data_IF_539452136549
#
_entry.id   IF_539452136549
#
_cell.length_a   1.000
_cell.length_b   1.000
_cell.length_c   1.000
_cell.angle_alpha   90.00
_cell.angle_beta   90.00
_cell.angle_gamma   90.00
#
_symmetry.space_group_name_H-M   'P 1'
#
loop_
_entity.id
_entity.type
_entity.pdbx_description
1 polymer ?
#
# COMPACT_ATOMS: atom_id res chain seq x y z
N UNK A 1 2.78 18.16 -6.78
CA UNK A 1 3.71 16.63 -7.30
C UNK A 1 4.00 15.86 -5.74
N UNK A 2 3.26 14.99 -5.30
CA UNK A 2 3.45 14.05 -4.02
C UNK A 2 4.87 13.38 -4.39
N UNK A 3 5.95 13.00 -3.90
CA UNK A 3 6.69 11.96 -4.23
C UNK A 3 6.34 10.80 -3.95
N UNK A 4 6.21 9.83 -5.45
CA UNK A 4 6.31 8.34 -5.51
C UNK A 4 6.75 7.93 -4.30
N UNK A 5 6.11 7.88 -3.02
CA UNK A 5 6.42 6.83 -1.96
C UNK A 5 6.35 5.22 -2.66
N UNK A 6 7.55 4.71 -3.00
CA UNK A 6 7.21 3.25 -2.66
C UNK A 6 6.95 2.42 -1.03
N UNK A 7 6.36 1.31 -1.46
CA UNK A 7 6.52 0.39 -0.07
C UNK A 7 8.21 -0.13 0.31
N UNK A 8 9.30 -0.57 -0.58
CA UNK A 8 10.39 -0.54 -0.18
C UNK A 8 11.03 0.30 0.49
N UNK A 9 10.67 1.65 0.44
CA UNK A 9 11.04 2.17 1.06
C UNK A 9 10.56 2.84 2.67
N UNK A 10 9.51 2.30 2.60
CA UNK A 10 8.69 2.38 3.65
C UNK A 10 9.35 1.39 4.84
N UNK A 11 9.40 1.72 6.35
CA UNK A 11 10.04 0.43 7.20
C UNK A 11 8.56 -0.08 7.73
N UNK A 12 8.30 -1.25 7.79
CA UNK A 12 7.15 -2.19 8.34
C UNK A 12 7.54 -2.48 9.39
N UNK A 13 6.52 -2.71 10.19
CA UNK A 13 6.62 -2.78 11.26
C UNK A 13 5.53 -4.27 12.01
N UNK A 14 5.22 -3.98 13.05
CA UNK A 14 4.62 -5.75 14.05
C UNK A 14 3.44 -6.04 12.97
N UNK A 15 2.74 -4.93 13.21
CA UNK A 15 1.02 -5.08 12.65
C UNK A 15 1.20 -3.99 11.59
N UNK A 16 0.16 -4.13 10.31
CA UNK A 16 0.33 -3.61 9.45
C UNK A 16 -1.56 -3.63 8.94
N UNK A 17 -2.30 -2.15 8.26
CA UNK A 17 -3.44 -2.16 7.74
C UNK A 17 -3.23 -1.68 6.66
N UNK A 18 -3.66 -2.40 5.71
CA UNK A 18 -3.70 -2.03 4.16
C UNK A 18 -4.77 -1.62 3.97
N UNK A 19 -5.06 -0.78 3.34
CA UNK A 19 -6.23 -0.11 2.64
C UNK A 19 -6.45 -0.41 0.70
N UNK A 20 -7.41 -1.65 -0.12
CA UNK A 20 -7.38 -1.64 -1.18
C UNK A 20 -8.66 -1.29 -1.74
N UNK A 21 -8.59 -0.22 -2.81
CA UNK A 21 -9.24 0.14 -3.39
C UNK A 21 -10.25 -1.19 -4.72
N UNK A 22 -10.94 -1.07 -4.93
CA UNK A 22 -11.61 -0.96 -6.07
C UNK A 22 -11.06 -1.01 -7.46
N UNK A 23 -11.28 -1.11 -8.44
CA UNK A 23 -10.41 -1.32 -9.86
C UNK A 23 -10.82 0.24 -10.21
N UNK A 24 -11.74 1.24 -9.54
CA UNK A 24 -12.21 2.43 -9.52
C UNK A 24 -10.94 3.42 -8.93
N UNK A 25 -10.37 3.08 -8.04
CA UNK A 25 -9.50 3.29 -7.07
C UNK A 25 -10.15 3.89 -5.70
N UNK A 26 -9.27 5.19 -5.42
CA UNK A 26 -10.20 5.88 -4.25
C UNK A 26 -10.26 7.32 -4.63
N UNK A 27 -11.52 8.19 -4.62
CA UNK A 27 -11.46 9.59 -4.34
C UNK A 27 -10.63 10.21 -3.93
N UNK A 28 -10.10 11.18 -4.26
CA UNK A 28 -8.76 11.96 -3.69
C UNK A 28 -9.61 12.47 -1.69
N UNK A 29 -10.92 12.45 -1.94
CA UNK A 29 -11.61 12.86 -0.57
C UNK A 29 -11.47 11.56 0.34
N UNK A 30 -11.02 10.79 -0.09
CA UNK A 30 -11.20 8.84 0.51
C UNK A 30 -9.53 9.34 1.16
N UNK A 31 -8.66 9.24 -0.02
CA UNK A 31 -7.35 9.66 0.24
C UNK A 31 -7.14 10.49 1.06
N UNK A 32 -7.22 11.65 1.43
CA UNK A 32 -7.14 13.18 2.11
C UNK A 32 -7.68 12.39 3.22
N UNK A 33 -8.66 11.96 3.58
CA UNK A 33 -9.36 11.11 4.85
C UNK A 33 -8.42 10.19 5.55
N UNK A 34 -7.77 9.37 4.97
CA UNK A 34 -7.47 7.98 5.55
C UNK A 34 -6.04 8.56 5.48
N UNK A 35 -4.90 9.47 4.63
CA UNK A 35 -3.91 10.14 5.50
C UNK A 35 -4.49 10.92 6.73
N UNK A 36 -5.59 11.84 7.21
CA UNK A 36 -6.04 12.63 8.26
C UNK A 36 -6.01 11.46 9.43
N UNK A 37 -6.44 9.88 8.87
CA UNK A 37 -6.01 9.12 9.65
C UNK A 37 -4.76 8.48 10.37
N UNK A 38 -3.66 8.94 9.46
CA UNK A 38 -2.61 8.30 9.65
C UNK A 38 -2.45 7.42 9.01
N UNK A 39 -2.71 6.87 7.41
CA UNK A 39 -2.25 6.05 6.44
C UNK A 39 -1.91 6.81 5.65
N UNK A 40 -0.45 6.25 5.18
CA UNK A 40 0.26 6.80 3.89
C UNK A 40 -0.22 6.31 3.03
N UNK A 41 0.04 6.49 1.55
CA UNK A 41 -0.09 6.25 0.08
C UNK A 41 1.33 5.93 -0.23
N UNK A 42 1.33 4.69 -0.40
CA UNK A 42 2.53 3.90 -1.63
C UNK A 42 2.05 3.51 -2.46
N UNK A 43 2.68 3.12 -3.56
CA UNK A 43 3.70 2.26 -4.79
C UNK A 43 3.82 0.89 -4.93
N UNK A 44 3.40 -0.21 -5.35
CA UNK A 44 3.80 -1.34 -4.91
C UNK A 44 4.58 -1.13 -6.36
N UNK A 45 5.13 -0.70 -6.84
CA UNK A 45 6.27 -0.72 -7.77
C UNK A 45 5.73 -0.08 -9.51
N UNK A 46 6.21 0.06 -10.67
CA UNK A 46 6.06 0.74 -11.92
C UNK A 46 4.89 0.39 -12.51
N UNK A 47 3.93 -0.83 -12.29
CA UNK A 47 3.14 -1.31 -12.84
C UNK A 47 1.45 -0.66 -11.92
N UNK A 48 0.22 -0.56 -12.60
CA UNK A 48 -0.66 -0.79 -11.92
C UNK A 48 -0.98 -1.90 -11.87
N UNK A 49 -1.35 -2.57 -10.79
CA UNK A 49 -1.75 -3.56 -10.16
C UNK A 49 -3.90 -3.77 -10.75
N UNK A 50 -3.83 -4.67 -11.02
CA UNK A 50 -5.06 -5.18 -10.66
C UNK A 50 -6.02 -5.46 -9.36
N UNK A 51 -7.01 -4.78 -9.26
CA UNK A 51 -7.74 -5.23 -7.48
C UNK A 51 -7.62 -6.48 -7.23
N UNK A 52 -7.83 -7.33 -7.87
CA UNK A 52 -7.47 -8.56 -7.21
C UNK A 52 -6.24 -8.75 -7.10
N UNK A 53 -5.80 -8.15 -7.47
CA UNK A 53 -4.16 -8.79 -7.22
C UNK A 53 -3.24 -7.99 -6.49
N UNK A 54 -3.64 -6.56 -6.13
CA UNK A 54 -3.14 -5.94 -5.11
C UNK A 54 -2.93 -6.53 -4.14
N UNK A 55 -3.98 -7.00 -3.63
CA UNK A 55 -3.82 -7.41 -2.08
C UNK A 55 -3.18 -8.82 -1.65
N UNK A 56 -2.92 -9.31 -2.58
CA UNK A 56 -2.01 -10.58 -2.74
C UNK A 56 -0.52 -9.75 -2.33
N UNK A 57 -0.08 -9.03 -3.70
CA UNK A 57 1.13 -8.63 -3.13
C UNK A 57 1.60 -7.68 -2.00
N UNK A 58 0.88 -7.14 -1.98
CA UNK A 58 1.36 -5.87 -0.94
C UNK A 58 1.51 -7.17 0.55
N UNK A 59 0.73 -8.02 0.73
CA UNK A 59 0.19 -9.19 1.88
C UNK A 59 2.01 -9.57 1.72
N UNK A 60 2.35 -10.27 0.54
CA UNK A 60 3.45 -10.95 0.11
C UNK A 60 4.91 -10.24 0.77
N UNK A 61 4.94 -8.51 0.06
CA UNK A 61 5.91 -7.76 0.01
C UNK A 61 6.07 -7.39 1.57
N UNK A 62 4.78 -7.05 2.47
CA UNK A 62 4.48 -6.85 3.77
C UNK A 62 5.55 -8.14 4.25
N UNK A 63 5.06 -9.77 4.57
CA UNK A 63 5.73 -10.02 5.38
C UNK A 63 7.11 -10.47 4.53
N UNK A 64 7.29 -10.38 3.63
CA UNK A 64 8.67 -10.84 2.86
C UNK A 64 9.73 -9.21 4.03
N UNK A 65 9.08 -8.04 3.89
CA UNK A 65 9.71 -6.87 4.64
C UNK A 65 10.08 -7.29 6.12
N UNK A 66 8.87 -7.79 6.77
CA UNK A 66 9.00 -8.00 8.35
C UNK A 66 9.87 -9.58 8.36
N UNK A 67 10.53 -10.00 7.44
CA UNK A 67 11.33 -11.08 7.31
C UNK A 67 10.21 -12.57 8.10
N UNK A 68 9.36 -12.65 7.68
CA UNK A 68 8.29 -13.82 7.98
C UNK A 68 7.81 -14.50 6.40
N UNK A 69 8.54 -14.00 5.74
CA UNK A 69 8.71 -15.26 4.52
C UNK A 69 9.91 -14.66 3.82
N UNK A 70 10.67 -15.73 3.27
CA UNK A 70 12.34 -15.93 2.95
C UNK A 70 12.51 -14.97 1.80
#
# INVERSE_FOLDING_TARGET
LERERFLRDVKVKESVIALIGNEGGWSQKEVEMAQKYGFITVGLGNRILRAEVAPVVISSLILFKSGDLG
#
